data_IF_570426026833
#
_entry.id   IF_570426026833
#
_cell.length_a   1.000
_cell.length_b   1.000
_cell.length_c   1.000
_cell.angle_alpha   90.00
_cell.angle_beta   90.00
_cell.angle_gamma   90.00
#
_symmetry.space_group_name_H-M   'P 1'
#
loop_
_entity.id
_entity.type
_entity.pdbx_description
1 polymer ?
#
# COMPACT_ATOMS: atom_id res chain seq x y z
N UNK A 1 73.76 -11.22 -7.64
CA UNK A 1 73.48 -12.07 -6.61
C UNK A 1 72.52 -10.94 -5.98
N UNK A 2 71.31 -11.00 -5.80
CA UNK A 2 70.10 -10.92 -4.76
C UNK A 2 69.50 -9.76 -4.96
N UNK A 3 68.54 -8.94 -4.91
CA UNK A 3 66.86 -10.02 -5.18
C UNK A 3 66.20 -8.14 -5.45
N UNK A 4 65.02 -8.68 -6.29
CA UNK A 4 64.38 -7.58 -7.04
C UNK A 4 62.88 -8.26 -6.32
N UNK A 5 62.62 -7.45 -5.47
CA UNK A 5 61.41 -7.85 -4.36
C UNK A 5 60.37 -6.73 -4.69
N UNK A 6 59.63 -7.23 -5.36
CA UNK A 6 58.17 -6.95 -5.70
C UNK A 6 57.11 -6.90 -4.90
N UNK A 7 56.73 -5.28 -4.28
CA UNK A 7 55.60 -5.64 -3.84
C UNK A 7 54.45 -5.17 -4.27
N UNK A 8 53.65 -6.53 -3.99
CA UNK A 8 52.05 -6.58 -4.91
C UNK A 8 51.07 -5.58 -4.36
N UNK A 9 50.59 -5.05 -4.57
CA UNK A 9 49.36 -3.82 -4.29
C UNK A 9 48.18 -4.69 -4.51
N UNK A 10 47.75 -5.00 -2.94
CA UNK A 10 46.67 -5.68 -3.22
C UNK A 10 45.57 -4.67 -2.63
N UNK A 11 44.84 -4.38 -3.93
CA UNK A 11 43.42 -3.81 -3.78
C UNK A 11 42.28 -4.35 -3.39
N UNK A 12 41.73 -4.21 -2.34
CA UNK A 12 40.50 -4.53 -1.34
C UNK A 12 39.30 -3.68 -1.69
N UNK A 13 38.36 -4.49 -2.92
CA UNK A 13 37.29 -3.78 -3.08
C UNK A 13 36.65 -4.63 -2.45
N UNK A 14 35.88 -3.87 -1.57
CA UNK A 14 35.02 -3.82 -1.07
C UNK A 14 33.67 -4.41 -1.26
N UNK A 15 32.73 -4.93 -2.25
CA UNK A 15 31.40 -4.67 -2.63
C UNK A 15 31.05 -4.31 -1.47
N UNK A 16 30.36 -2.73 -1.23
CA UNK A 16 28.86 -2.69 -0.75
C UNK A 16 27.34 -3.22 -0.97
N UNK A 17 27.41 -4.37 -0.74
CA UNK A 17 26.12 -5.27 -1.07
C UNK A 17 24.91 -4.36 -0.30
N UNK A 18 24.27 -3.39 -0.75
CA UNK A 18 23.16 -2.85 0.08
C UNK A 18 22.14 -3.80 0.28
N UNK A 19 21.63 -4.13 1.53
CA UNK A 19 20.29 -5.06 0.95
C UNK A 19 19.04 -4.41 0.28
N UNK A 20 18.98 -5.61 -1.01
CA UNK A 20 17.50 -5.10 -1.53
C UNK A 20 16.18 -5.64 -0.29
N UNK A 21 15.83 -4.52 -0.19
CA UNK A 21 14.57 -5.04 0.77
C UNK A 21 13.57 -5.49 -0.73
N UNK A 22 12.97 -6.47 -0.70
CA UNK A 22 11.67 -7.34 -1.93
C UNK A 22 10.51 -6.23 -1.48
N UNK A 23 10.46 -5.71 -2.67
CA UNK A 23 9.32 -5.08 -2.52
C UNK A 23 8.00 -5.74 -3.32
N UNK A 24 7.11 -5.60 -2.75
CA UNK A 24 5.40 -6.45 -3.87
C UNK A 24 4.53 -5.24 -3.74
N UNK A 25 3.47 -5.40 -4.60
CA UNK A 25 2.38 -4.35 -5.08
C UNK A 25 1.12 -5.11 -4.41
N UNK A 26 0.10 -4.09 -4.37
CA UNK A 26 -1.59 -4.65 -4.61
C UNK A 26 -1.84 -3.38 -5.08
N UNK A 27 -2.88 -3.67 -6.37
CA UNK A 27 -3.48 -2.92 -7.29
C UNK A 27 -4.85 -3.15 -7.14
N UNK A 28 -5.77 -2.30 -7.19
CA UNK A 28 -7.30 -2.55 -7.00
C UNK A 28 -7.69 -1.03 -7.61
N UNK A 29 -9.03 -1.20 -7.52
CA UNK A 29 -10.02 -0.23 -8.01
C UNK A 29 -10.92 0.23 -6.54
N UNK A 30 -11.63 1.43 -6.09
CA UNK A 30 -12.03 1.80 -5.23
C UNK A 30 -13.82 2.34 -6.08
N UNK A 31 -14.91 1.83 -5.72
CA UNK A 31 -16.15 2.07 -6.35
C UNK A 31 -17.09 2.58 -5.14
N UNK A 32 -18.16 3.37 -5.46
CA UNK A 32 -19.59 3.68 -5.16
C UNK A 32 -20.75 3.53 -5.23
N UNK A 33 -22.00 3.27 -5.05
CA UNK A 33 -23.44 2.87 -5.78
C UNK A 33 -24.14 4.27 -5.81
N UNK A 34 -23.48 5.30 -5.41
CA UNK A 34 -24.02 6.48 -5.35
C UNK A 34 -23.89 7.30 -6.99
N UNK A 35 -24.81 7.83 -7.92
CA UNK A 35 -24.48 8.44 -8.91
C UNK A 35 -24.08 10.15 -8.36
N UNK A 36 -23.51 10.08 -7.87
CA UNK A 36 -22.67 11.78 -7.72
C UNK A 36 -21.31 11.84 -8.04
N UNK A 37 -20.78 13.31 -8.54
CA UNK A 37 -19.52 13.74 -8.53
C UNK A 37 -18.98 13.47 -7.36
N UNK A 38 -18.01 13.06 -7.65
CA UNK A 38 -17.02 13.81 -6.47
C UNK A 38 -16.94 15.10 -6.72
N UNK A 39 -16.26 15.83 -5.35
CA UNK A 39 -15.74 17.36 -5.62
C UNK A 39 -14.34 17.33 -5.83
N UNK A 40 -14.14 18.21 -6.38
CA UNK A 40 -12.61 18.64 -7.15
C UNK A 40 -11.47 18.98 -5.77
N UNK A 41 -12.25 18.83 -4.62
CA UNK A 41 -11.07 18.76 -3.14
C UNK A 41 -10.96 17.54 -2.58
N UNK A 42 -11.66 16.53 -3.70
CA UNK A 42 -11.30 14.90 -3.14
C UNK A 42 -10.28 14.32 -2.92
N UNK A 43 -9.73 13.87 -1.92
CA UNK A 43 -8.75 13.14 -2.04
C UNK A 43 -8.95 11.29 -1.75
N UNK A 44 -8.33 10.83 -2.32
CA UNK A 44 -9.09 9.22 -1.86
C UNK A 44 -7.42 8.63 -0.47
N UNK A 45 -7.83 8.00 0.02
CA UNK A 45 -6.73 7.30 0.53
C UNK A 45 -6.89 5.97 0.53
N UNK A 46 -6.24 5.47 0.63
CA UNK A 46 -6.29 3.71 0.41
C UNK A 46 -4.80 3.27 1.61
N UNK A 47 -5.07 2.37 2.05
CA UNK A 47 -4.18 1.47 3.27
C UNK A 47 -4.13 -0.14 3.46
N UNK A 48 -3.16 -0.25 3.00
CA UNK A 48 -2.87 -1.97 3.67
C UNK A 48 -2.46 -2.26 4.86
N UNK A 49 -3.05 -2.73 5.93
CA UNK A 49 -2.65 -2.92 7.47
C UNK A 49 -3.38 -4.66 8.00
N UNK A 50 -2.02 -4.50 8.78
CA UNK A 50 -2.11 -5.83 9.35
C UNK A 50 -2.95 -5.93 10.63
N UNK A 51 -4.64 -6.41 10.17
CA UNK A 51 -5.47 -6.59 11.52
C UNK A 51 -5.23 -7.64 12.41
N UNK A 52 -4.07 -8.23 12.34
CA UNK A 52 -4.05 -9.63 12.99
C UNK A 52 -4.37 -9.15 14.43
N UNK A 53 -4.38 -8.28 15.18
CA UNK A 53 -4.81 -8.06 16.42
C UNK A 53 -6.14 -6.86 16.94
N UNK A 54 -6.82 -7.42 17.35
CA UNK A 54 -7.99 -6.66 17.35
C UNK A 54 -8.25 -5.71 18.36
N UNK A 55 -7.67 -5.61 19.70
CA UNK A 55 -7.51 -4.42 20.43
C UNK A 55 -6.48 -3.42 20.70
N UNK A 56 -5.98 -3.38 19.52
CA UNK A 56 -4.84 -2.20 19.17
C UNK A 56 -5.34 -1.32 17.66
N UNK A 57 -4.31 -0.25 17.51
CA UNK A 57 -4.38 0.45 16.29
C UNK A 57 -3.78 -0.63 15.25
N UNK A 58 -4.35 -1.18 13.84
CA UNK A 58 -3.52 -1.65 12.98
C UNK A 58 -2.53 -1.11 12.99
N UNK A 59 -1.47 -2.35 12.13
CA UNK A 59 0.04 -1.49 11.76
C UNK A 59 -0.17 -1.42 10.27
N UNK A 60 0.04 -0.26 9.69
CA UNK A 60 -0.27 -0.07 8.41
C UNK A 60 1.52 -0.15 7.87
N UNK A 61 0.84 -1.35 6.39
CA UNK A 61 2.05 -1.67 6.03
C UNK A 61 2.47 -0.35 4.67
N UNK A 62 1.10 -0.08 4.10
CA UNK A 62 1.66 1.17 2.72
C UNK A 62 0.19 1.65 3.01
N UNK A 63 0.41 2.81 2.51
CA UNK A 63 -0.81 4.34 2.13
C UNK A 63 -0.36 5.06 0.72
N UNK A 64 -1.62 4.61 0.15
CA UNK A 64 -1.53 6.04 -1.26
C UNK A 64 -2.96 6.84 -0.63
N UNK A 65 -2.12 8.10 -0.94
CA UNK A 65 -2.89 9.40 -0.77
C UNK A 65 -2.53 10.29 -1.96
N UNK A 66 -3.95 10.49 -2.34
CA UNK A 66 -3.88 11.67 -3.49
C UNK A 66 -5.04 12.24 -3.77
N UNK A 67 -5.55 13.38 -4.73
CA UNK A 67 -6.32 13.95 -5.36
C UNK A 67 -7.05 13.11 -6.20
N UNK A 68 -8.06 13.19 -6.13
CA UNK A 68 -8.79 12.12 -7.01
C UNK A 68 -9.19 12.64 -8.29
N UNK A 69 -8.40 11.65 -9.53
CA UNK A 69 -8.16 11.62 -11.32
C UNK A 69 -8.97 11.31 -11.49
N UNK A 70 -10.66 11.83 -12.25
CA UNK A 70 -11.33 10.66 -13.14
C UNK A 70 -12.25 10.87 -12.33
N UNK A 71 -13.15 9.52 -13.26
CA UNK A 71 -14.74 8.98 -12.43
C UNK A 71 -14.37 7.57 -12.42
N UNK A 72 -14.94 7.47 -10.81
CA UNK A 72 -15.23 5.57 -10.21
C UNK A 72 -15.38 4.65 -11.43
N UNK A 73 -15.03 3.76 -11.48
CA UNK A 73 -13.71 3.51 -10.19
C UNK A 73 -12.66 4.12 -10.39
N UNK A 74 -11.78 4.02 -8.99
CA UNK A 74 -10.78 5.19 -9.32
C UNK A 74 -9.97 4.00 -8.75
N UNK A 75 -8.74 3.83 -9.81
CA UNK A 75 -7.76 2.59 -9.09
C UNK A 75 -6.90 3.04 -8.34
N UNK A 76 -6.10 2.30 -7.88
CA UNK A 76 -4.92 2.66 -6.85
C UNK A 76 -3.72 1.37 -6.75
N UNK A 77 -2.54 1.75 -6.00
CA UNK A 77 -1.58 0.89 -6.29
C UNK A 77 -0.41 0.94 -4.99
N UNK A 78 -0.57 0.06 -4.26
CA UNK A 78 -0.07 0.18 -2.92
C UNK A 78 1.28 -0.94 -2.94
N UNK A 79 2.46 -0.03 -3.09
CA UNK A 79 3.62 -0.88 -2.69
C UNK A 79 4.04 -0.98 -1.41
N UNK A 80 4.33 -1.80 -0.90
CA UNK A 80 4.94 -2.42 0.39
C UNK A 80 5.91 -3.49 0.85
N UNK A 81 6.67 -3.37 1.36
CA UNK A 81 8.21 -3.91 1.93
C UNK A 81 7.66 -5.30 2.35
N UNK A 82 7.90 -6.57 1.50
CA UNK A 82 7.25 -7.82 1.90
C UNK A 82 7.62 -8.73 2.48
N UNK A 83 8.95 -7.87 3.43
CA UNK A 83 9.27 -8.83 4.52
C UNK A 83 8.60 -7.85 5.99
N UNK A 84 7.65 -7.37 5.78
CA UNK A 84 6.95 -6.76 6.38
C UNK A 84 5.70 -8.50 6.67
N UNK A 85 5.49 -8.56 6.04
CA UNK A 85 4.21 -9.83 5.62
C UNK A 85 4.54 -11.13 6.97
N UNK A 86 4.25 -11.17 7.90
CA UNK A 86 4.08 -12.43 8.80
C UNK A 86 3.85 -13.37 8.71
N UNK A 87 3.89 -14.68 8.80
CA UNK A 87 3.45 -15.65 8.64
C UNK A 87 2.40 -15.68 9.86
N UNK A 88 0.79 -16.38 9.36
CA UNK A 88 -0.34 -16.26 10.79
C UNK A 88 -0.87 -15.10 10.56
N UNK A 89 -0.72 -14.14 10.28
CA UNK A 89 -1.29 -12.61 10.30
C UNK A 89 -2.25 -12.11 9.38
N UNK A 90 -2.98 -11.34 9.89
CA UNK A 90 -3.95 -11.14 8.83
C UNK A 90 -4.19 -9.39 8.05
N UNK A 91 -4.18 -9.30 7.26
CA UNK A 91 -4.18 -8.60 6.09
C UNK A 91 -5.31 -7.84 5.85
N UNK A 92 -5.53 -6.12 5.38
CA UNK A 92 -6.76 -5.71 4.95
C UNK A 92 -6.11 -4.38 4.13
N UNK A 93 -7.29 -4.60 3.38
CA UNK A 93 -6.98 -3.18 2.21
C UNK A 93 -8.23 -2.22 2.94
N UNK A 94 -8.12 -0.92 3.09
CA UNK A 94 -9.00 -0.01 3.70
C UNK A 94 -8.85 1.02 2.87
N UNK A 95 -10.37 1.73 2.62
CA UNK A 95 -10.07 2.92 1.63
C UNK A 95 -11.27 4.40 1.76
N UNK A 96 -11.13 5.12 1.95
CA UNK A 96 -12.10 6.56 2.26
C UNK A 96 -11.74 7.66 1.03
N UNK A 97 -12.66 8.49 1.20
CA UNK A 97 -12.32 9.81 0.55
C UNK A 97 -12.97 10.74 1.56
N UNK A 98 -12.19 11.93 1.46
CA UNK A 98 -12.15 13.44 2.29
C UNK A 98 -12.47 14.02 1.25
N UNK A 99 -13.06 15.44 1.54
CA UNK A 99 -13.56 16.65 0.73
C UNK A 99 -12.99 17.98 1.74
N UNK A 100 -12.36 18.45 1.80
CA UNK A 100 -12.36 19.80 2.70
C UNK A 100 -12.18 19.40 3.98
N UNK A 101 -11.47 18.22 4.51
CA UNK A 101 -11.11 17.30 5.49
C UNK A 101 -12.21 16.92 5.71
N UNK A 102 -13.42 16.82 5.40
CA UNK A 102 -14.70 16.02 5.67
C UNK A 102 -14.88 14.55 5.36
N UNK A 103 -15.08 13.91 5.91
CA UNK A 103 -15.33 12.22 5.20
C UNK A 103 -16.79 11.82 4.13
N UNK A 104 -16.46 11.46 3.06
CA UNK A 104 -17.48 11.44 2.08
C UNK A 104 -17.67 9.92 2.17
N UNK A 105 -16.73 9.28 1.88
CA UNK A 105 -17.21 7.96 1.53
C UNK A 105 -16.14 6.87 2.17
N UNK A 106 -15.97 6.07 2.76
CA UNK A 106 -15.07 4.77 2.92
C UNK A 106 -15.67 3.41 3.16
N UNK A 107 -14.89 2.62 2.87
CA UNK A 107 -15.22 1.34 2.97
C UNK A 107 -15.55 1.09 4.32
N UNK A 108 -16.48 -0.14 4.41
CA UNK A 108 -17.45 -0.52 5.86
C UNK A 108 -16.80 -2.13 5.87
N UNK A 109 -17.13 -2.85 5.21
CA UNK A 109 -17.16 -4.34 4.88
C UNK A 109 -15.08 -4.30 5.38
N UNK A 110 -15.26 -5.36 5.65
CA UNK A 110 -13.16 -6.37 5.41
C UNK A 110 -12.76 -6.32 4.53
N UNK A 111 -12.00 -5.95 3.58
CA UNK A 111 -10.91 -6.42 2.60
C UNK A 111 -10.23 -7.16 2.99
N UNK A 112 -10.52 -8.27 3.32
CA UNK A 112 -8.92 -9.29 3.77
C UNK A 112 -8.01 -9.47 2.04
N UNK A 113 -6.84 -9.71 2.54
CA UNK A 113 -5.73 -10.17 1.33
C UNK A 113 -4.78 -10.77 2.10
N UNK A 114 -4.19 -11.86 0.97
CA UNK A 114 -3.55 -12.88 1.51
C UNK A 114 -1.81 -12.37 1.36
N UNK A 115 -1.44 -11.61 0.59
CA UNK A 115 -0.54 -11.00 0.11
C UNK A 115 0.80 -11.84 -0.52
N UNK A 116 -0.01 -12.94 -0.51
CA UNK A 116 0.80 -14.67 -1.23
C UNK A 116 1.42 -14.13 -2.96
N UNK A 117 0.36 -13.50 -3.72
CA UNK A 117 0.43 -13.40 -4.96
C UNK A 117 -0.75 -14.09 -5.56
N UNK A 118 -2.04 -14.81 -4.79
CA UNK A 118 -2.83 -14.74 -5.10
C UNK A 118 -3.98 -14.36 -4.93
N UNK A 119 -3.97 -13.07 -4.73
CA UNK A 119 -5.40 -11.82 -4.37
C UNK A 119 -5.83 -11.24 -6.16
N UNK A 120 -7.05 -11.43 -5.55
CA UNK A 120 -7.75 -11.03 -7.08
C UNK A 120 -6.96 -9.56 -7.55
N UNK A 121 -6.96 -10.00 -9.11
CA UNK A 121 -6.28 -8.64 -9.37
C UNK A 121 -7.28 -8.14 -10.39
N UNK A 122 -7.84 -7.06 -10.55
CA UNK A 122 -8.13 -5.97 -9.67
C UNK A 122 -8.49 -6.11 -8.41
N UNK A 123 -8.30 -6.03 -7.21
CA UNK A 123 -9.16 -5.94 -5.94
C UNK A 123 -10.13 -4.95 -6.34
N UNK A 124 -11.46 -5.23 -6.26
CA UNK A 124 -12.52 -4.15 -5.65
C UNK A 124 -13.00 -4.18 -4.54
N UNK A 125 -12.61 -2.48 -4.10
CA UNK A 125 -13.29 -2.09 -3.33
C UNK A 125 -14.48 -1.24 -3.15
N UNK A 126 -15.79 -1.88 -2.12
CA UNK A 126 -16.87 -0.78 -2.13
C UNK A 126 -17.09 0.37 -1.16
N UNK A 127 -16.80 1.59 -1.47
CA UNK A 127 -17.14 2.21 -0.67
C UNK A 127 -18.53 2.60 -0.61
N UNK A 128 -18.71 3.18 1.08
CA UNK A 128 -20.34 3.54 1.33
C UNK A 128 -20.18 4.91 1.84
N UNK A 129 -21.33 5.75 1.67
CA UNK A 129 -21.49 7.35 2.24
C UNK A 129 -20.91 6.90 3.64
N UNK A 130 -20.47 8.03 3.88
CA UNK A 130 -19.84 7.78 5.65
C UNK A 130 -21.18 8.88 6.58
N UNK A 131 -21.93 9.92 5.98
CA UNK A 131 -23.30 10.40 6.45
C UNK A 131 -24.38 9.86 4.90
N UNK A 132 -25.97 9.90 5.61
CA UNK A 132 -26.54 9.63 4.53
C UNK A 132 -26.77 11.34 3.95
N UNK A 133 -25.97 10.91 2.54
CA UNK A 133 -26.03 12.35 1.67
C UNK A 133 -27.58 12.78 1.86
N UNK A 134 -27.67 14.37 2.15
CA UNK A 134 -29.25 14.90 2.23
C UNK A 134 -29.80 14.63 1.10
#
# INVERSE_FOLDING_TARGET
MKKLSLILATALLGACSSPQTPHASLEGEVFYLQRIALPPSAVLSVSLQDVSKADVAAVQLARQSGPVNGQVPLAFHLEYDAAQVQPGHRYAVSARIEADGKLLFISTEQHAVKLDGTDPVPLRIRLNPAQQLP
#
